data_IF_156860131254
#
_entry.id   IF_156860131254
#
_cell.length_a   1.000
_cell.length_b   1.000
_cell.length_c   1.000
_cell.angle_alpha   90.00
_cell.angle_beta   90.00
_cell.angle_gamma   90.00
#
_symmetry.space_group_name_H-M   'P 1'
#
loop_
_entity.id
_entity.type
_entity.pdbx_description
1 polymer ?
#
# COMPACT_ATOMS: atom_id res chain seq x y z
N UNK A 1 -17.04 -5.77 2.96
CA UNK A 1 -15.94 -6.10 3.88
C UNK A 1 -16.56 -6.43 5.15
N UNK A 2 -16.69 -4.64 5.90
CA UNK A 2 -16.37 -4.98 7.65
C UNK A 2 -18.09 -5.61 7.82
N UNK A 3 -19.66 -5.20 7.74
CA UNK A 3 -19.88 -5.98 7.89
C UNK A 3 -20.34 -7.79 8.10
N UNK A 4 -19.44 -8.39 6.95
CA UNK A 4 -19.29 -9.52 6.79
C UNK A 4 -18.55 -10.36 7.83
N UNK A 5 -17.28 -9.24 8.01
CA UNK A 5 -16.29 -10.00 8.76
C UNK A 5 -17.10 -9.80 10.71
N UNK A 6 -17.29 -8.62 10.71
CA UNK A 6 -18.52 -8.68 11.94
C UNK A 6 -19.11 -9.66 12.24
N UNK A 7 -19.97 -10.17 11.27
CA UNK A 7 -21.40 -11.52 11.60
C UNK A 7 -20.49 -12.49 11.37
N UNK A 8 -19.23 -12.82 10.72
CA UNK A 8 -18.11 -14.19 10.63
C UNK A 8 -17.75 -14.18 12.03
N UNK A 9 -16.88 -13.31 12.53
CA UNK A 9 -16.73 -13.22 13.75
C UNK A 9 -17.38 -13.32 15.21
N UNK A 10 -18.66 -12.91 15.16
CA UNK A 10 -19.66 -13.22 15.66
C UNK A 10 -20.09 -14.59 15.72
N UNK A 11 -20.57 -14.79 14.69
CA UNK A 11 -20.87 -16.31 14.27
C UNK A 11 -19.55 -17.30 15.13
N UNK A 12 -18.54 -16.97 14.92
CA UNK A 12 -17.63 -18.43 14.99
C UNK A 12 -17.28 -18.10 16.58
N UNK A 13 -17.77 -16.76 17.50
CA UNK A 13 -17.90 -16.76 19.14
C UNK A 13 -19.04 -17.53 19.42
N UNK A 14 -19.87 -17.80 18.55
CA UNK A 14 -21.42 -18.49 19.19
C UNK A 14 -20.56 -19.95 19.23
N UNK A 15 -19.98 -20.59 18.18
CA UNK A 15 -19.15 -22.00 17.81
C UNK A 15 -18.40 -21.85 18.94
N UNK A 16 -17.35 -21.27 19.14
CA UNK A 16 -16.65 -21.66 20.06
C UNK A 16 -16.52 -20.76 21.51
N UNK A 17 -17.55 -20.95 22.37
CA UNK A 17 -18.03 -20.22 23.68
C UNK A 17 -16.58 -20.12 24.78
N UNK A 18 -16.12 -19.31 25.22
CA UNK A 18 -15.19 -18.77 26.28
C UNK A 18 -13.51 -19.27 25.65
N UNK A 19 -13.47 -19.14 24.21
CA UNK A 19 -11.92 -19.23 23.43
C UNK A 19 -11.45 -18.01 22.83
N UNK A 20 -10.77 -17.01 23.15
CA UNK A 20 -10.85 -15.69 22.45
C UNK A 20 -10.21 -16.05 21.02
N UNK A 21 -10.70 -14.86 20.10
CA UNK A 21 -10.26 -15.23 18.65
C UNK A 21 -8.20 -14.92 18.80
N UNK A 22 -7.74 -15.80 18.32
CA UNK A 22 -6.61 -15.46 17.66
C UNK A 22 -6.41 -15.46 16.59
N UNK A 23 -4.98 -14.65 16.05
CA UNK A 23 -4.30 -14.39 14.92
C UNK A 23 -4.16 -16.06 13.70
N UNK A 24 -4.55 -16.94 14.22
CA UNK A 24 -4.33 -18.10 13.94
C UNK A 24 -5.96 -18.41 13.17
N UNK A 25 -6.97 -18.13 14.00
CA UNK A 25 -8.64 -18.08 13.51
C UNK A 25 -9.07 -16.98 12.74
N UNK A 26 -8.62 -15.97 12.22
CA UNK A 26 -8.69 -15.09 11.20
C UNK A 26 -8.76 -15.28 10.18
N UNK A 27 -7.99 -16.54 9.57
CA UNK A 27 -7.64 -17.06 8.54
C UNK A 27 -8.93 -17.63 8.44
N UNK A 28 -9.66 -18.27 9.25
CA UNK A 28 -11.24 -19.20 8.85
C UNK A 28 -12.55 -18.15 9.00
N UNK A 29 -12.01 -16.83 9.64
CA UNK A 29 -13.31 -15.88 9.80
C UNK A 29 -13.19 -15.29 8.66
N UNK A 30 -11.57 -15.07 7.82
CA UNK A 30 -11.81 -14.05 6.58
C UNK A 30 -12.28 -14.64 5.86
N UNK A 31 -11.93 -16.10 5.70
CA UNK A 31 -12.29 -16.82 4.62
C UNK A 31 -13.96 -17.38 4.46
N UNK A 32 -14.71 -17.32 5.71
CA UNK A 32 -16.07 -16.94 5.76
C UNK A 32 -16.46 -16.02 5.46
N UNK A 33 -16.29 -14.63 5.82
CA UNK A 33 -16.28 -13.51 5.48
C UNK A 33 -16.27 -13.32 4.13
N UNK A 34 -14.88 -13.23 3.77
CA UNK A 34 -14.75 -13.29 1.60
C UNK A 34 -15.87 -13.98 0.88
N UNK A 35 -15.76 -15.21 1.48
CA UNK A 35 -16.92 -16.02 0.42
C UNK A 35 -18.59 -15.39 0.54
N UNK A 36 -18.75 -14.42 1.08
CA UNK A 36 -19.72 -13.60 1.33
C UNK A 36 -19.98 -12.44 1.03
N UNK A 37 -18.80 -11.73 1.32
CA UNK A 37 -18.21 -10.33 0.39
C UNK A 37 -18.03 -10.58 -0.95
N UNK A 38 -17.40 -11.57 -1.43
CA UNK A 38 -16.65 -11.30 -2.84
C UNK A 38 -18.38 -12.01 -3.49
N UNK A 39 -19.58 -11.49 -3.75
CA UNK A 39 -20.56 -11.85 -4.54
C UNK A 39 -20.48 -11.28 -5.90
N UNK A 40 -20.72 -11.33 -7.46
CA UNK A 40 -20.62 -10.91 -8.76
C UNK A 40 -21.37 -9.74 -7.91
N UNK A 41 -22.58 -9.31 -6.97
CA UNK A 41 -22.92 -7.99 -7.03
C UNK A 41 -22.36 -7.15 -6.64
N UNK A 42 -21.31 -7.80 -5.57
CA UNK A 42 -20.55 -6.58 -4.48
C UNK A 42 -19.60 -5.90 -5.83
N UNK A 43 -19.05 -6.60 -6.45
CA UNK A 43 -18.13 -7.02 -7.40
C UNK A 43 -18.61 -5.62 -8.49
N UNK A 44 -19.88 -5.79 -9.47
CA UNK A 44 -20.27 -5.04 -10.10
C UNK A 44 -20.57 -3.90 -9.51
N UNK A 45 -20.83 -3.41 -8.56
CA UNK A 45 -21.21 -2.73 -7.59
C UNK A 45 -19.69 -1.78 -7.62
N UNK A 46 -18.59 -1.73 -7.55
CA UNK A 46 -17.51 -1.54 -7.11
C UNK A 46 -17.06 -1.04 -8.96
N UNK A 47 -17.31 -1.70 -9.99
CA UNK A 47 -17.40 -1.18 -11.15
C UNK A 47 -18.23 -0.10 -11.53
N UNK A 48 -19.04 -0.42 -11.43
CA UNK A 48 -20.30 0.78 -11.40
C UNK A 48 -19.75 2.07 -10.89
N UNK A 49 -19.19 1.94 -9.55
CA UNK A 49 -18.52 3.27 -8.86
C UNK A 49 -17.51 4.23 -9.60
N UNK A 50 -17.27 3.20 -10.37
CA UNK A 50 -15.82 3.88 -11.44
C UNK A 50 -15.90 4.20 -12.53
N UNK A 51 -17.30 4.00 -12.94
CA UNK A 51 -17.55 3.88 -14.12
C UNK A 51 -17.52 2.91 -15.32
N UNK A 52 -16.56 1.92 -14.72
CA UNK A 52 -16.07 0.81 -16.01
C UNK A 52 -17.09 0.19 -16.46
N UNK A 53 -17.89 -0.54 -15.80
CA UNK A 53 -18.85 -1.06 -16.11
C UNK A 53 -20.01 -1.51 -15.22
N UNK A 54 -21.10 -0.44 -15.88
CA UNK A 54 -21.20 -0.14 -17.23
C UNK A 54 -20.26 0.89 -17.38
N UNK A 55 -20.45 0.96 -18.50
CA UNK A 55 -19.24 2.31 -19.13
C UNK A 55 -19.71 3.82 -18.76
N UNK A 56 -19.46 4.50 -17.55
CA UNK A 56 -20.00 5.61 -17.50
C UNK A 56 -19.07 6.72 -17.20
N UNK A 57 -18.35 7.91 -18.46
CA UNK A 57 -17.80 8.78 -18.16
C UNK A 57 -17.85 9.65 -17.71
N UNK A 58 -18.97 10.43 -17.00
CA UNK A 58 -19.33 11.08 -15.64
C UNK A 58 -19.84 11.27 -14.87
N UNK A 59 -19.13 9.91 -14.13
CA UNK A 59 -18.95 9.55 -12.56
C UNK A 59 -18.21 10.44 -11.80
N UNK A 60 -16.96 10.68 -12.23
CA UNK A 60 -15.82 11.71 -11.51
C UNK A 60 -16.36 13.76 -11.96
N UNK A 61 -16.68 14.03 -11.00
CA UNK A 61 -17.17 15.81 -11.16
C UNK A 61 -15.43 16.44 -10.87
N UNK A 62 -15.90 17.97 -11.27
CA UNK A 62 -14.57 18.72 -11.24
C UNK A 62 -14.16 18.59 -9.90
N UNK A 63 -14.84 18.56 -9.01
CA UNK A 63 -14.25 18.12 -7.56
C UNK A 63 -13.37 17.50 -7.33
N UNK A 64 -13.88 16.30 -8.07
CA UNK A 64 -13.04 15.21 -7.52
C UNK A 64 -11.42 14.75 -8.27
N UNK A 65 -10.80 15.59 -8.54
CA UNK A 65 -9.84 15.84 -9.43
C UNK A 65 -9.09 17.46 -8.58
N UNK A 66 -10.02 18.23 -7.62
CA UNK A 66 -9.24 19.05 -7.13
C UNK A 66 -8.31 18.44 -6.00
N UNK A 67 -7.27 19.24 -5.52
CA UNK A 67 -5.81 19.04 -4.95
C UNK A 67 -5.93 19.16 -3.42
N UNK A 68 -5.23 18.17 -2.77
CA UNK A 68 -5.64 17.87 -1.51
C UNK A 68 -5.08 19.46 -0.65
N UNK A 69 -6.10 19.72 0.36
CA UNK A 69 -5.71 21.04 1.03
C UNK A 69 -4.54 20.64 2.06
N UNK A 70 -3.77 19.32 2.33
CA UNK A 70 -2.54 18.78 2.66
C UNK A 70 -1.51 19.14 2.22
N UNK A 71 -1.09 19.07 0.78
CA UNK A 71 -0.59 19.43 0.14
C UNK A 71 -0.25 20.91 0.07
N UNK A 72 -0.74 21.55 0.18
CA UNK A 72 -0.51 23.20 0.83
C UNK A 72 0.48 23.17 1.62
N UNK A 73 1.82 23.15 1.18
CA UNK A 73 2.79 22.83 2.24
C UNK A 73 3.52 24.37 2.07
N UNK A 74 3.59 25.49 2.84
CA UNK A 74 4.79 26.79 2.43
C UNK A 74 6.01 26.05 2.19
N UNK A 75 6.60 27.06 1.14
CA UNK A 75 8.21 27.02 0.50
C UNK A 75 8.77 27.51 2.03
N UNK A 76 9.44 27.21 2.85
CA UNK A 76 10.00 27.21 3.65
C UNK A 76 11.30 27.90 2.34
N UNK A 77 11.70 28.70 2.60
CA UNK A 77 12.96 29.38 1.75
C UNK A 77 13.85 28.96 3.42
N UNK A 78 14.60 28.08 3.53
CA UNK A 78 15.82 27.97 4.15
C UNK A 78 16.97 28.78 3.61
N UNK A 79 17.15 30.03 4.05
CA UNK A 79 18.20 31.42 3.69
C UNK A 79 19.28 29.94 3.70
N UNK A 80 19.68 29.13 2.87
CA UNK A 80 20.96 28.85 2.53
C UNK A 80 22.07 30.09 2.72
N UNK A 81 22.98 30.05 3.58
CA UNK A 81 23.94 31.32 3.45
C UNK A 81 24.63 30.90 2.38
N UNK A 82 24.97 32.27 1.80
CA UNK A 82 25.47 32.74 0.25
C UNK A 82 26.76 31.61 0.20
N UNK A 83 26.93 30.74 -0.40
CA UNK A 83 28.57 29.93 -0.39
C UNK A 83 29.28 31.20 -1.11
N UNK A 84 30.18 32.05 -0.41
CA UNK A 84 31.22 32.68 -1.37
C UNK A 84 32.12 32.04 -2.70
N UNK A 85 31.87 32.68 -3.69
CA UNK A 85 32.50 31.84 -4.74
C UNK A 85 33.91 31.77 -4.92
N UNK A 86 34.49 30.51 -4.60
CA UNK A 86 35.44 30.44 -4.70
C UNK A 86 36.34 29.85 -5.85
N UNK A 87 37.10 30.11 -7.05
CA UNK A 87 37.68 29.87 -8.54
C UNK A 87 37.73 28.32 -8.66
N UNK A 88 36.77 28.14 -9.55
CA UNK A 88 36.33 26.41 -10.17
C UNK A 88 37.91 26.54 -10.61
N UNK A 89 38.99 25.51 -10.68
CA UNK A 89 40.19 24.73 -11.21
C UNK A 89 39.11 23.44 -11.66
N UNK A 90 39.37 23.36 -13.20
CA UNK A 90 38.87 22.56 -14.14
C UNK A 90 39.64 21.25 -13.83
N UNK A 91 38.99 20.09 -13.10
CA UNK A 91 39.59 18.63 -13.51
C UNK A 91 38.07 18.08 -13.41
N UNK A 92 37.83 17.22 -14.46
CA UNK A 92 36.89 16.35 -14.60
C UNK A 92 37.40 14.62 -14.63
N UNK A 93 37.03 13.71 -13.72
CA UNK A 93 37.25 12.45 -13.64
C UNK A 93 36.02 12.01 -14.23
N UNK A 94 36.56 11.25 -15.36
CA UNK A 94 35.46 10.26 -16.39
C UNK A 94 35.13 9.04 -15.17
N UNK A 95 33.88 8.96 -15.11
CA UNK A 95 33.52 8.06 -14.20
C UNK A 95 32.45 6.93 -14.99
N UNK A 96 32.98 5.65 -15.15
CA UNK A 96 32.90 4.67 -15.78
C UNK A 96 31.72 3.41 -15.66
N UNK A 97 31.00 3.61 -16.36
CA UNK A 97 29.49 2.82 -16.24
C UNK A 97 29.61 1.37 -15.44
N UNK A 98 29.37 0.76 -14.41
CA UNK A 98 29.49 -0.60 -14.30
C UNK A 98 27.79 -1.03 -13.73
N UNK A 99 26.81 -1.40 -13.82
CA UNK A 99 25.58 -2.50 -13.73
C UNK A 99 26.48 -3.37 -12.61
N UNK A 100 25.86 -3.48 -11.23
CA UNK A 100 25.93 -4.58 -10.47
C UNK A 100 24.75 -5.48 -10.88
N UNK A 101 25.57 -6.98 -11.75
CA UNK A 101 24.88 -7.99 -12.15
C UNK A 101 24.94 -9.00 -10.53
N UNK A 102 24.00 -9.39 -10.29
CA UNK A 102 24.00 -9.79 -9.00
C UNK A 102 24.34 -11.29 -9.56
N UNK A 103 24.34 -12.40 -9.10
CA UNK A 103 23.83 -13.74 -8.86
C UNK A 103 24.08 -14.32 -7.20
N UNK A 104 23.06 -14.81 -6.40
CA UNK A 104 22.59 -15.64 -5.48
C UNK A 104 23.93 -16.96 -5.34
N UNK A 105 23.48 -16.66 -3.90
CA UNK A 105 23.46 -18.26 -3.05
C UNK A 105 24.70 -18.77 -2.81
N UNK A 106 24.98 -19.15 -1.05
CA UNK A 106 24.90 -20.13 -0.26
C UNK A 106 24.60 -20.34 0.80
N UNK A 107 23.84 -20.99 1.49
CA UNK A 107 23.68 -21.22 2.93
C UNK A 107 25.55 -22.38 3.56
N UNK A 108 25.96 -21.35 4.90
CA UNK A 108 26.90 -22.10 5.09
C UNK A 108 26.95 -22.15 6.74
N UNK A 109 26.77 -23.40 7.20
CA UNK A 109 26.13 -24.49 8.51
C UNK A 109 27.51 -24.14 9.15
N UNK A 110 27.51 -24.22 10.84
CA UNK A 110 27.55 -24.55 11.93
C UNK A 110 28.79 -24.18 12.27
N UNK A 111 28.50 -24.23 13.33
CA UNK A 111 29.46 -24.33 15.40
C UNK A 111 29.67 -23.41 16.08
N UNK A 112 28.52 -23.44 16.90
CA UNK A 112 29.38 -22.34 18.67
C UNK A 112 29.92 -23.74 19.42
N UNK A 113 30.50 -23.24 20.57
CA UNK A 113 31.63 -23.95 20.98
C UNK A 113 31.18 -24.93 22.32
#
# INVERSE_FOLDING_TARGET
MKAYFDGAANSWMLRNPGKPIRTCNMAEIIDSAWTQATTLRNIQSAFTVSGICPYNRIVFSDIDYLPSSVSDRPYLQSSFPSVQTAPLQSEIPHLSLALPLTPSSIISSSTLP
#
